data_IF_473587337691
#
_entry.id   IF_473587337691
#
_cell.length_a   1.000
_cell.length_b   1.000
_cell.length_c   1.000
_cell.angle_alpha   90.00
_cell.angle_beta   90.00
_cell.angle_gamma   90.00
#
_symmetry.space_group_name_H-M   'P 1'
#
loop_
_entity.id
_entity.type
_entity.pdbx_description
1 polymer ?
#
# COMPACT_ATOMS: atom_id res chain seq x y z
N UNK A 1 0.47 -23.84 -7.68
CA UNK A 1 1.66 -22.29 -8.04
C UNK A 1 1.60 -21.76 -6.47
N UNK A 2 0.39 -21.71 -5.25
CA UNK A 2 0.79 -21.82 -4.28
C UNK A 2 2.42 -22.33 -3.24
N UNK A 3 2.01 -23.80 -3.81
CA UNK A 3 3.24 -25.02 -3.60
C UNK A 3 4.40 -24.64 -4.02
N UNK A 4 4.99 -23.65 -4.65
CA UNK A 4 6.09 -23.30 -5.34
C UNK A 4 6.50 -21.92 -4.50
N UNK A 5 6.21 -20.75 -3.94
CA UNK A 5 6.17 -19.85 -3.32
C UNK A 5 7.26 -20.41 -1.96
N UNK A 6 8.48 -19.75 -2.09
CA UNK A 6 9.04 -19.84 -0.56
C UNK A 6 8.58 -18.43 0.08
N UNK A 7 7.78 -18.43 0.88
CA UNK A 7 7.77 -17.64 2.16
C UNK A 7 8.79 -16.89 2.73
N UNK A 8 9.99 -17.13 2.50
CA UNK A 8 11.37 -16.62 3.02
C UNK A 8 11.67 -15.43 2.09
N UNK A 9 11.17 -15.31 0.92
CA UNK A 9 11.26 -14.30 -0.24
C UNK A 9 10.45 -13.64 0.26
N UNK A 10 9.05 -13.70 0.76
CA UNK A 10 7.99 -12.41 0.67
C UNK A 10 8.43 -11.50 1.61
N UNK A 11 8.39 -10.11 1.72
CA UNK A 11 8.07 -8.91 2.33
C UNK A 11 6.16 -8.89 2.32
N UNK A 12 5.71 -8.81 3.78
CA UNK A 12 4.28 -8.73 3.65
C UNK A 12 4.43 -6.90 4.40
N UNK A 13 3.50 -6.85 3.94
CA UNK A 13 3.30 -5.14 4.29
C UNK A 13 1.80 -4.66 4.26
N UNK A 14 1.82 -3.87 4.91
CA UNK A 14 0.38 -2.90 5.09
C UNK A 14 0.70 -1.24 5.85
N UNK A 15 -0.12 -0.63 4.96
CA UNK A 15 0.25 0.77 4.83
C UNK A 15 -1.22 1.50 6.27
N UNK A 16 -0.73 2.16 6.85
CA UNK A 16 -1.72 3.22 7.43
C UNK A 16 -1.56 4.80 6.88
N UNK A 17 -2.92 5.34 6.38
CA UNK A 17 -2.50 6.38 5.86
C UNK A 17 -4.03 7.45 6.39
N UNK A 18 -3.94 9.25 6.26
CA UNK A 18 -4.07 9.99 6.20
C UNK A 18 -4.49 10.65 5.61
N UNK A 19 -5.34 12.09 5.95
CA UNK A 19 -5.45 13.31 4.79
C UNK A 19 -4.31 13.89 5.32
N UNK A 20 -3.71 14.63 3.81
CA UNK A 20 -2.26 15.22 3.93
C UNK A 20 -2.75 16.55 4.94
N UNK A 21 -3.89 17.37 5.38
CA UNK A 21 -4.09 18.48 5.98
C UNK A 21 -5.31 18.18 6.91
N UNK A 22 -5.57 18.10 7.67
CA UNK A 22 -6.47 17.68 8.79
C UNK A 22 -8.00 17.92 8.74
N UNK A 23 -8.03 19.34 8.01
CA UNK A 23 -9.72 19.49 7.41
C UNK A 23 -9.23 20.28 5.44
N UNK A 24 -10.72 19.71 5.33
CA UNK A 24 -10.46 20.46 3.85
C UNK A 24 -10.24 21.91 3.53
N UNK A 25 -10.16 23.10 4.64
CA UNK A 25 -10.25 24.24 4.72
C UNK A 25 -8.71 24.36 4.83
N UNK A 26 -7.75 23.39 4.98
CA UNK A 26 -6.55 23.92 5.55
C UNK A 26 -5.64 23.61 4.08
N UNK A 27 -6.19 23.24 3.26
CA UNK A 27 -5.75 23.57 1.40
C UNK A 27 -5.94 24.73 1.26
N UNK A 28 -4.86 25.18 0.19
CA UNK A 28 -4.92 25.84 -0.29
C UNK A 28 -6.18 26.26 -2.01
N UNK A 29 -6.78 27.16 -2.20
CA UNK A 29 -7.55 27.48 -2.79
C UNK A 29 -7.76 26.21 -4.66
N UNK A 30 -6.52 26.68 -5.12
CA UNK A 30 -5.80 25.48 -5.75
C UNK A 30 -6.42 23.52 -6.11
N UNK A 31 -5.84 23.57 -4.36
CA UNK A 31 -5.70 22.17 -3.95
C UNK A 31 -7.27 21.72 -3.98
N UNK A 32 -8.03 22.36 -3.40
CA UNK A 32 -9.81 22.99 -3.16
C UNK A 32 -10.40 22.04 -4.44
N UNK A 33 -10.16 23.49 -5.35
CA UNK A 33 -10.78 23.15 -6.84
C UNK A 33 -10.20 21.73 -7.25
N UNK A 34 -9.23 21.38 -7.12
CA UNK A 34 -8.60 19.76 -7.95
C UNK A 34 -9.01 19.06 -6.83
N UNK A 35 -9.82 18.85 -5.93
CA UNK A 35 -10.24 17.70 -5.06
C UNK A 35 -11.50 17.99 -5.07
N UNK A 36 -12.12 19.21 -5.62
CA UNK A 36 -13.65 19.09 -6.12
C UNK A 36 -13.62 18.54 -7.28
N UNK A 37 -12.76 18.56 -8.06
CA UNK A 37 -13.18 18.13 -9.19
C UNK A 37 -12.70 16.58 -9.48
N UNK A 38 -11.69 16.44 -8.76
CA UNK A 38 -11.51 14.40 -9.03
C UNK A 38 -12.30 13.97 -8.27
N UNK A 39 -13.14 14.66 -6.86
CA UNK A 39 -13.96 13.80 -6.25
C UNK A 39 -15.23 13.56 -6.97
N UNK A 40 -15.63 14.97 -8.06
CA UNK A 40 -16.95 15.11 -8.48
C UNK A 40 -18.33 14.08 -8.14
N UNK A 41 -17.66 12.74 -9.33
CA UNK A 41 -18.57 11.56 -9.54
C UNK A 41 -18.00 10.41 -8.81
N UNK A 42 -17.14 10.58 -7.61
CA UNK A 42 -17.21 9.41 -6.39
C UNK A 42 -18.20 10.09 -4.90
N UNK A 43 -18.82 11.50 -5.14
CA UNK A 43 -19.67 12.02 -4.72
C UNK A 43 -21.21 11.48 -4.23
N UNK A 44 -21.67 11.37 -4.01
CA UNK A 44 -23.56 11.40 -3.84
C UNK A 44 -23.93 12.92 -3.96
N UNK A 45 -24.78 13.14 -4.82
CA UNK A 45 -25.46 14.75 -5.08
C UNK A 45 -25.58 15.62 -3.42
N UNK A 46 -25.92 14.91 -1.82
CA UNK A 46 -26.10 15.30 -0.66
C UNK A 46 -24.39 15.87 -0.07
N UNK A 47 -23.25 15.13 -0.86
CA UNK A 47 -22.35 15.20 -0.54
C UNK A 47 -21.09 16.07 -0.54
N UNK A 48 -20.89 17.09 0.22
CA UNK A 48 -19.95 18.44 -0.14
C UNK A 48 -18.51 18.03 -0.40
N UNK A 49 -18.04 18.41 -1.25
CA UNK A 49 -16.42 18.47 -1.13
C UNK A 49 -15.73 18.79 0.06
N UNK A 50 -15.80 19.24 0.79
CA UNK A 50 -15.26 19.65 2.10
C UNK A 50 -15.83 18.20 3.41
N UNK A 51 -16.94 18.06 3.17
CA UNK A 51 -17.62 16.77 3.78
C UNK A 51 -17.04 15.32 3.29
N UNK A 52 -16.49 15.09 2.27
CA UNK A 52 -16.01 13.98 1.33
C UNK A 52 -14.76 14.33 1.90
N UNK A 53 -13.90 15.04 2.26
CA UNK A 53 -12.55 15.33 2.73
C UNK A 53 -12.22 14.43 3.93
N UNK A 54 -12.47 13.94 4.37
CA UNK A 54 -12.47 12.77 5.23
C UNK A 54 -11.84 11.56 5.15
N UNK A 55 -12.11 10.90 3.55
CA UNK A 55 -11.75 10.16 2.50
C UNK A 55 -10.32 10.68 1.91
N UNK A 56 -9.80 11.73 2.09
CA UNK A 56 -9.30 12.05 0.83
C UNK A 56 -7.46 10.95 1.42
N UNK A 57 -7.31 10.78 2.59
CA UNK A 57 -6.68 9.32 2.91
C UNK A 57 -5.98 8.44 2.03
N UNK A 58 -7.25 8.12 0.98
CA UNK A 58 -7.25 6.79 0.30
C UNK A 58 -6.70 7.30 -1.02
N UNK A 59 -6.30 8.83 -1.27
CA UNK A 59 -5.64 9.44 -2.49
C UNK A 59 -4.28 9.93 -2.47
N UNK A 60 -3.11 9.14 -2.98
CA UNK A 60 -1.30 9.87 -2.50
C UNK A 60 -1.20 11.19 -3.04
N UNK A 61 -2.48 11.63 -3.23
CA UNK A 61 -2.01 13.34 -3.76
C UNK A 61 -2.66 13.91 -2.81
N UNK A 62 -3.77 13.39 -1.74
CA UNK A 62 -3.97 14.17 -1.17
C UNK A 62 -3.99 13.94 0.47
N UNK A 63 -3.30 12.33 0.14
CA UNK A 63 -3.38 11.91 1.78
C UNK A 63 -1.74 11.88 1.79
N UNK A 64 -0.92 11.18 3.27
CA UNK A 64 -0.04 10.92 3.94
C UNK A 64 -0.27 9.50 4.31
N UNK A 65 1.18 8.81 4.63
CA UNK A 65 1.58 7.56 4.82
C UNK A 65 1.90 8.08 6.31
N UNK A 66 1.08 7.48 7.46
CA UNK A 66 1.40 7.70 8.92
C UNK A 66 2.08 6.19 9.19
N UNK A 67 2.33 5.28 8.91
CA UNK A 67 2.52 3.81 8.59
C UNK A 67 2.82 2.89 7.97
N UNK A 68 4.19 2.07 8.17
CA UNK A 68 4.56 1.05 6.84
C UNK A 68 4.82 -0.20 8.33
N UNK A 69 3.89 -1.49 8.10
CA UNK A 69 4.21 -2.50 8.59
C UNK A 69 4.77 -2.96 7.79
N UNK A 70 5.59 -4.14 7.97
CA UNK A 70 6.42 -5.34 7.41
C UNK A 70 6.07 -6.56 8.16
N UNK A 71 6.19 -7.52 7.79
CA UNK A 71 6.47 -8.92 7.72
C UNK A 71 7.46 -10.03 7.50
N UNK A 72 7.83 -10.81 8.00
CA UNK A 72 8.51 -11.49 7.37
C UNK A 72 8.96 -12.67 7.96
N UNK A 73 9.57 -13.96 6.61
CA UNK A 73 9.51 -14.94 7.89
C UNK A 73 11.24 -15.18 7.79
N UNK A 74 12.06 -15.56 9.00
CA UNK A 74 13.24 -15.99 9.01
C UNK A 74 13.41 -17.72 9.77
N UNK A 75 14.43 -18.13 9.25
CA UNK A 75 14.82 -19.45 10.09
C UNK A 75 15.36 -19.61 10.99
N UNK A 76 15.33 -20.03 11.99
CA UNK A 76 16.15 -20.45 13.24
C UNK A 76 16.58 -22.08 13.35
N UNK A 77 17.62 -22.56 12.65
CA UNK A 77 17.41 -24.16 12.33
C UNK A 77 16.17 -24.44 11.64
N UNK A 78 15.63 -25.48 12.46
CA UNK A 78 14.23 -26.12 11.69
C UNK A 78 12.71 -25.18 12.28
N UNK A 79 13.57 -24.03 13.02
CA UNK A 79 12.12 -23.68 13.51
C UNK A 79 12.36 -22.42 12.18
N UNK A 80 10.81 -21.91 11.45
CA UNK A 80 10.61 -20.55 11.20
C UNK A 80 10.15 -19.85 11.75
N UNK A 81 10.42 -18.81 12.20
CA UNK A 81 9.44 -17.78 12.98
C UNK A 81 8.83 -16.57 12.05
N UNK A 82 8.18 -15.80 12.26
CA UNK A 82 7.60 -14.89 11.42
C UNK A 82 7.70 -13.28 13.06
N UNK A 83 8.66 -12.42 11.76
CA UNK A 83 9.10 -11.33 12.78
C UNK A 83 8.21 -9.94 11.74
N UNK A 84 7.82 -9.35 12.53
CA UNK A 84 6.99 -8.20 12.37
C UNK A 84 7.57 -6.44 13.15
N UNK A 85 8.09 -5.55 12.10
CA UNK A 85 8.35 -3.88 12.17
C UNK A 85 7.33 -3.36 11.63
N UNK A 86 7.85 -2.27 12.34
CA UNK A 86 6.69 -0.89 11.84
C UNK A 86 7.24 0.47 11.63
N UNK A 87 7.33 1.36 10.49
CA UNK A 87 7.75 2.27 10.09
C UNK A 87 7.13 3.38 10.76
N UNK A 88 7.33 4.55 11.12
CA UNK A 88 6.57 5.42 11.92
C UNK A 88 6.78 7.00 12.27
N UNK A 89 6.40 7.65 12.22
CA UNK A 89 6.56 9.22 12.39
C UNK A 89 6.56 10.19 11.47
N UNK A 90 7.27 10.69 11.09
CA UNK A 90 7.55 11.59 10.07
C UNK A 90 7.47 10.63 8.51
N UNK A 91 6.47 11.43 7.61
CA UNK A 91 6.19 10.49 6.36
C UNK A 91 7.78 10.16 5.26
N UNK A 92 8.61 11.28 5.28
CA UNK A 92 9.61 11.37 4.48
C UNK A 92 10.90 10.34 5.16
N UNK A 93 10.96 10.35 6.88
CA UNK A 93 11.68 9.49 7.32
C UNK A 93 11.54 7.98 6.89
N UNK A 94 9.78 7.68 7.08
CA UNK A 94 9.11 6.17 6.93
C UNK A 94 9.63 5.60 5.60
N UNK A 95 9.10 6.57 4.43
CA UNK A 95 9.60 6.60 3.03
C UNK A 95 11.25 5.78 2.73
N UNK A 96 12.16 7.00 3.38
CA UNK A 96 12.80 6.32 3.49
C UNK A 96 13.86 5.28 3.89
N UNK A 97 13.48 4.84 5.65
CA UNK A 97 13.31 3.78 6.01
C UNK A 97 13.06 2.35 5.05
N UNK A 98 11.69 2.67 5.01
CA UNK A 98 11.36 2.13 3.64
C UNK A 98 11.92 1.43 2.27
N UNK A 99 12.23 2.42 1.94
CA UNK A 99 13.32 2.37 0.96
C UNK A 99 14.65 1.69 1.33
N UNK A 100 15.37 1.97 1.96
CA UNK A 100 16.65 1.36 2.76
C UNK A 100 16.38 -0.29 2.85
N UNK A 101 15.38 -0.93 3.39
CA UNK A 101 14.99 -2.28 3.71
C UNK A 101 15.00 -2.72 2.61
N UNK A 102 13.85 -2.50 1.45
CA UNK A 102 14.01 -2.95 0.15
C UNK A 102 15.26 -3.04 -0.77
N UNK A 103 16.13 -2.23 -0.59
CA UNK A 103 17.20 -1.92 -1.49
C UNK A 103 18.83 -3.11 -0.71
N UNK A 104 18.52 -2.99 0.64
CA UNK A 104 19.53 -4.11 1.71
C UNK A 104 18.96 -5.01 1.76
N UNK A 105 17.69 -5.67 1.98
CA UNK A 105 17.57 -6.65 2.11
C UNK A 105 16.58 -7.64 1.30
N UNK A 106 15.83 -6.99 0.25
CA UNK A 106 14.95 -6.93 -0.56
C UNK A 106 14.49 -7.17 -2.05
N UNK A 107 15.85 -6.40 -2.37
CA UNK A 107 16.64 -6.08 -3.85
C UNK A 107 16.76 -7.44 -4.93
N UNK A 108 16.75 -8.39 -4.15
CA UNK A 108 17.04 -9.84 -5.20
C UNK A 108 15.62 -10.53 -6.35
N UNK A 109 15.95 -10.65 -7.11
CA UNK A 109 14.95 -10.91 -8.39
C UNK A 109 13.98 -11.89 -7.95
N UNK A 110 14.55 -12.70 -6.92
CA UNK A 110 13.24 -13.66 -5.98
C UNK A 110 12.37 -12.94 -4.83
N UNK A 111 13.21 -12.19 -4.54
CA UNK A 111 12.16 -11.21 -3.50
C UNK A 111 10.69 -10.39 -3.99
N UNK A 112 9.58 -10.46 -2.91
CA UNK A 112 7.85 -9.90 -4.30
C UNK A 112 7.63 -9.58 -2.58
N UNK A 113 6.86 -8.54 -2.96
CA UNK A 113 6.04 -8.16 -1.76
C UNK A 113 4.93 -8.65 -1.85
N UNK A 114 4.09 -8.62 -0.12
CA UNK A 114 2.48 -9.41 -0.43
C UNK A 114 2.07 -8.49 0.66
N UNK A 115 0.58 -7.95 0.01
CA UNK A 115 -0.46 -7.49 1.17
C UNK A 115 -1.80 -7.93 0.67
N UNK A 116 -2.37 -7.61 1.26
CA UNK A 116 -4.11 -7.59 0.79
C UNK A 116 -4.67 -6.53 0.32
N UNK A 117 -4.91 -6.71 -1.03
CA UNK A 117 -5.31 -5.85 -2.05
C UNK A 117 -4.24 -4.90 -2.41
N UNK A 118 -2.83 -4.77 -2.09
CA UNK A 118 -1.42 -4.26 -1.75
C UNK A 118 -1.22 -3.83 -3.60
N UNK A 119 -1.78 -4.34 -4.33
CA UNK A 119 -1.34 -4.19 -5.61
C UNK A 119 -2.01 -3.15 -6.26
N UNK A 120 -3.12 -2.59 -5.56
CA UNK A 120 -4.32 -1.63 -6.01
C UNK A 120 -4.37 0.10 -5.19
N UNK A 121 -3.68 -0.89 -3.69
CA UNK A 121 -3.61 0.62 -3.06
C UNK A 121 -1.95 0.82 -2.40
N UNK A 122 -1.93 -0.33 -1.31
CA UNK A 122 -0.75 0.16 -0.85
C UNK A 122 0.54 0.56 -1.48
N UNK A 123 1.20 -0.32 -2.27
CA UNK A 123 2.37 -0.13 -3.21
C UNK A 123 2.34 0.81 -4.17
N UNK A 124 1.19 1.04 -4.98
CA UNK A 124 1.37 2.49 -5.95
C UNK A 124 0.80 3.84 -4.93
N UNK A 125 0.54 3.46 -3.48
CA UNK A 125 0.04 4.13 -2.98
C UNK A 125 1.51 4.70 -2.42
N UNK A 126 2.55 4.11 -1.87
CA UNK A 126 4.18 4.25 -1.33
C UNK A 126 4.64 4.76 -2.46
N UNK A 127 4.70 4.13 -3.75
CA UNK A 127 5.55 4.94 -5.12
C UNK A 127 4.87 6.50 -5.20
N UNK A 128 4.15 6.51 -5.29
CA UNK A 128 3.60 7.96 -5.45
C UNK A 128 4.38 8.97 -4.37
N UNK A 129 3.54 8.68 -3.35
CA UNK A 129 4.30 9.09 -2.15
C UNK A 129 5.88 9.42 -1.93
N UNK A 130 6.58 8.51 -2.39
CA UNK A 130 7.81 8.62 -3.03
C UNK A 130 8.09 9.38 -3.34
N UNK A 131 7.32 9.61 -4.65
CA UNK A 131 7.77 10.80 -5.98
C UNK A 131 7.58 11.77 -5.37
N UNK A 132 6.35 12.07 -4.92
CA UNK A 132 5.78 13.34 -3.90
C UNK A 132 7.25 13.85 -3.10
N UNK A 133 7.85 13.12 -2.19
CA UNK A 133 8.68 13.77 -1.29
C UNK A 133 10.00 13.60 -1.81
N UNK A 134 10.25 13.89 -3.60
CA UNK A 134 11.39 13.37 -4.13
C UNK A 134 12.18 12.37 -3.84
N UNK A 135 11.51 11.09 -3.14
CA UNK A 135 12.13 9.80 -3.16
C UNK A 135 12.77 8.82 -4.27
N UNK A 136 13.93 8.43 -4.75
CA UNK A 136 14.06 7.83 -5.78
C UNK A 136 13.37 6.48 -5.56
N UNK A 137 12.89 5.61 -6.62
CA UNK A 137 12.00 4.10 -6.11
C UNK A 137 12.94 2.87 -5.92
N UNK A 138 12.77 2.21 -5.14
CA UNK A 138 13.44 0.83 -4.78
C UNK A 138 12.83 0.35 -6.48
N UNK A 139 14.02 -0.57 -7.10
CA UNK A 139 13.10 -1.22 -7.87
C UNK A 139 12.33 -2.46 -7.83
N UNK A 140 11.50 -2.49 -6.40
CA UNK A 140 10.95 -3.29 -6.00
C UNK A 140 9.56 -2.57 -6.51
N UNK A 141 9.29 -1.04 -6.43
CA UNK A 141 8.50 -0.35 -6.42
C UNK A 141 8.52 0.47 -7.89
N UNK A 142 9.62 0.18 -8.80
CA UNK A 142 9.67 0.84 -10.46
C UNK A 142 8.57 0.00 -10.72
N UNK A 143 7.42 0.09 -11.17
CA UNK A 143 6.85 -0.75 -11.62
C UNK A 143 5.75 0.37 -13.09
N UNK A 144 6.97 1.25 -13.88
CA UNK A 144 6.63 2.02 -14.84
C UNK A 144 6.18 1.30 -16.28
N UNK A 145 4.41 1.59 -16.29
CA UNK A 145 4.55 1.00 -17.64
C UNK A 145 3.93 -0.10 -17.23
N UNK A 146 4.04 -1.07 -16.13
CA UNK A 146 3.66 -2.25 -16.05
C UNK A 146 1.60 -2.64 -15.82
N UNK A 147 1.48 -3.33 -16.68
CA UNK A 147 0.15 -3.94 -16.79
C UNK A 147 -0.01 -4.59 -15.21
N UNK A 148 -1.28 -4.58 -14.47
CA UNK A 148 -2.12 -5.39 -13.77
C UNK A 148 -1.17 -6.71 -13.54
N UNK A 149 -1.46 -7.38 -14.28
CA UNK A 149 -1.11 -8.95 -14.84
C UNK A 149 0.70 -8.87 -14.63
N UNK A 150 1.39 -8.03 -14.63
CA UNK A 150 2.90 -7.89 -15.27
C UNK A 150 3.25 -7.55 -13.94
N UNK A 151 2.93 -6.97 -13.05
CA UNK A 151 3.59 -6.82 -11.25
C UNK A 151 3.45 -8.17 -10.66
N UNK A 152 5.02 -8.05 -10.14
CA UNK A 152 5.75 -9.67 -9.68
C UNK A 152 5.20 -9.82 -8.26
N UNK A 153 4.85 -8.76 -7.70
CA UNK A 153 3.57 -9.17 -5.89
C UNK A 153 3.17 -9.58 -6.47
N UNK A 154 2.52 -10.21 -5.24
CA UNK A 154 1.27 -11.22 -4.41
C UNK A 154 0.33 -10.08 -4.10
N UNK A 155 -0.58 -10.61 -3.59
CA UNK A 155 -1.91 -10.01 -3.59
C UNK A 155 -2.77 -11.51 -2.43
N UNK A 156 -3.14 -11.06 -1.44
CA UNK A 156 -4.10 -12.16 -1.15
C UNK A 156 -5.19 -12.06 -1.27
N UNK A 157 -5.97 -10.86 -1.72
CA UNK A 157 -7.16 -10.61 -2.39
C UNK A 157 -7.12 -11.22 -3.96
N UNK A 158 -5.97 -10.79 -4.44
CA UNK A 158 -6.13 -11.68 -5.97
C UNK A 158 -6.48 -13.05 -5.57
N UNK A 159 -5.40 -13.60 -4.50
CA UNK A 159 -5.24 -15.28 -4.67
C UNK A 159 -6.53 -15.43 -3.86
N UNK A 160 -7.27 -14.92 -3.36
CA UNK A 160 -8.69 -15.33 -2.89
C UNK A 160 -9.63 -15.44 -3.58
N UNK A 161 -9.62 -14.04 -5.16
CA UNK A 161 -10.54 -14.34 -5.99
C UNK A 161 -10.76 -15.24 -6.78
N UNK A 162 -10.04 -16.79 -7.41
CA UNK A 162 -10.57 -17.75 -8.27
C UNK A 162 -11.27 -17.39 -9.55
N UNK A 163 -11.18 -16.26 -9.80
CA UNK A 163 -11.55 -15.81 -11.00
C UNK A 163 -13.04 -15.11 -10.73
N UNK A 164 -13.25 -15.00 -9.61
CA UNK A 164 -14.74 -14.02 -8.88
C UNK A 164 -14.20 -12.25 -8.63
N UNK A 165 -14.63 -11.97 -9.46
CA UNK A 165 -13.86 -10.52 -9.20
C UNK A 165 -14.97 -9.48 -9.26
N UNK A 166 -15.95 -9.89 -8.67
CA UNK A 166 -17.08 -9.09 -8.58
C UNK A 166 -17.28 -9.47 -6.88
N UNK A 167 -16.87 -10.03 -5.83
CA UNK A 167 -16.59 -9.78 -4.62
C UNK A 167 -15.45 -9.25 -4.02
N UNK A 168 -15.10 -8.46 -3.08
CA UNK A 168 -14.29 -8.28 -2.04
C UNK A 168 -14.35 -8.90 -0.84
N UNK A 169 -13.60 -9.67 -0.83
CA UNK A 169 -13.61 -10.02 0.88
C UNK A 169 -12.35 -9.71 1.35
N UNK A 170 -12.66 -9.00 2.87
CA UNK A 170 -11.98 -8.27 3.71
C UNK A 170 -10.95 -9.01 4.34
N UNK A 171 -9.73 -8.72 4.52
CA UNK A 171 -8.45 -9.39 5.57
C UNK A 171 -9.17 -10.26 6.78
N UNK A 172 -9.56 -9.40 7.77
CA UNK A 172 -10.52 -9.98 8.47
C UNK A 172 -11.44 -11.23 8.01
N UNK A 173 -12.06 -11.08 7.67
CA UNK A 173 -13.25 -12.09 7.63
C UNK A 173 -11.96 -13.34 6.94
N UNK A 174 -11.70 -13.34 5.95
CA UNK A 174 -10.32 -14.12 5.20
C UNK A 174 -9.63 -14.98 6.45
N UNK A 175 -9.58 -13.99 7.34
CA UNK A 175 -8.44 -14.76 8.80
C UNK A 175 -9.16 -15.47 9.27
N UNK A 176 -10.47 -14.96 9.74
CA UNK A 176 -11.79 -15.56 10.61
C UNK A 176 -12.15 -17.18 9.79
N UNK A 177 -12.22 -17.37 8.39
CA UNK A 177 -12.67 -18.30 7.82
C UNK A 177 -11.21 -19.74 8.11
N UNK A 178 -9.93 -19.37 7.34
CA UNK A 178 -9.07 -20.03 7.27
C UNK A 178 -8.31 -20.00 8.68
N UNK A 179 -8.55 -19.61 9.54
CA UNK A 179 -8.32 -19.83 11.25
C UNK A 179 -7.32 -18.82 11.72
#
# INVERSE_FOLDING_TARGET
MIEKINLNNILFLDIETVPEYHNYRGLDSETQQLWEHKTQYQRKDEVSAEDFYERAGIWAEFGKIITISVGYFVNKGDIRNFRVTSFWGEEKKILNDFSNLLNTHFNGAQHVLCGHNAKEFDIPFIARRMIINGIALPNKLNLFGKKPWEVPHLDTLELWKFGDYKHFTSLKLLTKVLG
#
